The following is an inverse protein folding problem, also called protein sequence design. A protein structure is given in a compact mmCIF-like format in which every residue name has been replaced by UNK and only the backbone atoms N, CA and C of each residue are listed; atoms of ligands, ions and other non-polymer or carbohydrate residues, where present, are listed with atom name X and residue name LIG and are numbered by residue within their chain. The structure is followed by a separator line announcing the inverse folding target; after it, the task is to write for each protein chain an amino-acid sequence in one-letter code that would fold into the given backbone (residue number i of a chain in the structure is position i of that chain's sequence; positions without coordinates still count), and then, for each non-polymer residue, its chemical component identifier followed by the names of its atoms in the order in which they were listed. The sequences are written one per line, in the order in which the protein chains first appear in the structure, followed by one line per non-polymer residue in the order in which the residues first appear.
data_IF_206367216781
#
_entry.id   IF_206367216781
#
_cell.length_a   1.000
_cell.length_b   1.000
_cell.length_c   1.000
_cell.angle_alpha   90.00
_cell.angle_beta   90.00
_cell.angle_gamma   90.00
#
_symmetry.space_group_name_H-M   'P 1'
#
loop_
_entity.id
_entity.type
_entity.pdbx_description
1 polymer ?
#
# COMPACT_ATOMS: atom_id res chain seq x y z
N UNK A 1 -8.41 68.47 -1.04
CA UNK A 1 -7.18 69.04 0.28
C UNK A 1 -6.90 68.08 1.32
N UNK A 2 -5.93 67.64 1.30
CA UNK A 2 -5.13 66.92 2.20
C UNK A 2 -4.83 66.03 2.71
N UNK A 3 -3.79 65.35 2.35
CA UNK A 3 -3.43 63.93 2.98
C UNK A 3 -2.93 64.70 4.00
N UNK A 4 -2.34 63.68 5.50
CA UNK A 4 -1.20 63.00 5.48
C UNK A 4 -0.59 61.40 5.82
N UNK A 5 -0.21 61.39 5.70
CA UNK A 5 1.01 59.67 5.53
C UNK A 5 1.42 60.27 7.08
N UNK A 6 1.45 58.48 8.07
CA UNK A 6 2.48 58.60 8.81
C UNK A 6 2.84 57.23 9.65
N UNK A 7 3.20 56.05 9.17
CA UNK A 7 4.25 55.92 9.80
C UNK A 7 3.91 54.56 10.82
N UNK A 8 4.50 53.29 10.31
CA UNK A 8 4.91 52.39 11.56
C UNK A 8 4.41 51.90 12.71
N UNK A 9 4.16 50.90 12.58
CA UNK A 9 4.38 49.93 14.16
C UNK A 9 4.41 48.50 13.59
N UNK A 10 6.11 47.88 13.94
CA UNK A 10 6.24 46.49 14.01
C UNK A 10 5.92 45.90 15.11
N UNK A 11 4.70 45.02 14.86
CA UNK A 11 4.92 43.95 15.63
C UNK A 11 5.16 42.56 16.15
N UNK A 12 5.92 42.99 16.97
CA UNK A 12 7.33 41.54 16.91
C UNK A 12 6.07 40.70 17.59
N UNK A 13 5.49 39.54 17.24
CA UNK A 13 5.20 38.10 17.51
C UNK A 13 6.35 37.65 18.26
N UNK A 14 6.73 37.45 18.99
CA UNK A 14 7.22 36.44 20.18
C UNK A 14 6.62 35.70 20.39
N UNK A 15 6.26 34.53 19.61
CA UNK A 15 5.21 33.08 19.67
C UNK A 15 6.45 32.06 20.17
N UNK A 16 6.49 31.90 21.50
CA UNK A 16 7.57 30.41 21.74
C UNK A 16 7.19 29.35 21.13
N UNK A 17 7.75 29.00 20.29
CA UNK A 17 8.25 27.30 19.41
C UNK A 17 7.80 26.39 20.40
N UNK A 18 7.20 25.43 21.23
CA UNK A 18 8.12 24.89 21.79
C UNK A 18 9.01 23.48 20.63
N UNK A 19 9.91 23.91 21.03
CA UNK A 19 11.19 23.17 20.07
C UNK A 19 11.02 21.30 20.40
N UNK A 20 11.06 20.75 19.30
CA UNK A 20 11.16 19.85 19.55
C UNK A 20 11.37 18.72 17.94
N UNK A 21 10.25 18.94 17.20
CA UNK A 21 9.78 17.99 16.02
C UNK A 21 10.53 18.50 14.90
N UNK A 22 10.27 20.04 14.75
CA UNK A 22 11.06 20.65 13.41
C UNK A 22 12.80 20.54 13.66
N UNK A 23 13.16 20.64 14.85
CA UNK A 23 14.91 20.37 14.95
C UNK A 23 15.40 18.83 14.60
N UNK A 24 14.82 17.89 14.89
CA UNK A 24 14.79 16.80 14.79
C UNK A 24 14.65 16.49 13.24
N UNK A 25 13.86 16.70 12.65
CA UNK A 25 13.51 16.64 11.12
C UNK A 25 14.61 17.35 9.83
N UNK A 26 15.04 18.19 11.03
CA UNK A 26 15.84 19.67 10.19
C UNK A 26 17.59 18.97 11.06
N UNK A 27 17.89 18.49 11.53
CA UNK A 27 18.93 17.55 12.31
C UNK A 27 19.20 16.34 11.52
N UNK A 28 17.97 15.81 10.97
CA UNK A 28 18.02 14.37 9.90
C UNK A 28 18.57 14.85 8.47
N UNK A 29 17.55 15.87 8.35
CA UNK A 29 18.56 16.59 6.94
C UNK A 29 19.81 17.31 6.93
N UNK A 30 19.96 17.29 7.81
CA UNK A 30 21.74 18.08 8.06
C UNK A 30 22.56 17.07 8.32
N UNK A 31 22.15 16.23 9.20
CA UNK A 31 23.00 14.69 9.21
C UNK A 31 23.10 13.97 7.71
N UNK A 32 21.95 13.82 6.76
CA UNK A 32 22.40 13.92 5.84
C UNK A 32 22.93 14.07 4.68
N UNK A 33 22.87 15.54 4.85
CA UNK A 33 23.46 16.57 3.93
C UNK A 33 24.89 16.39 4.41
N UNK A 34 25.57 16.37 5.69
CA UNK A 34 26.93 16.50 6.35
C UNK A 34 27.84 14.64 5.90
N UNK A 35 26.99 13.67 5.74
CA UNK A 35 27.68 12.96 5.60
C UNK A 35 28.22 12.26 3.88
N UNK A 36 28.15 13.64 3.14
CA UNK A 36 28.48 13.90 1.73
C UNK A 36 30.17 13.91 1.29
N UNK A 37 30.36 14.87 2.76
CA UNK A 37 31.88 15.45 2.25
C UNK A 37 32.79 15.14 3.33
N UNK A 38 32.94 13.95 3.45
CA UNK A 38 34.08 13.44 4.11
C UNK A 38 34.49 12.37 3.17
N UNK A 39 34.88 12.07 2.26
CA UNK A 39 35.91 10.69 1.95
C UNK A 39 36.98 11.39 1.62
N UNK A 40 38.20 11.42 2.80
CA UNK A 40 39.22 11.90 2.47
C UNK A 40 40.21 9.92 1.93
N UNK A 41 41.10 10.47 1.09
CA UNK A 41 41.49 9.17 0.57
C UNK A 41 42.43 8.77 1.55
N UNK A 42 42.30 7.28 1.96
CA UNK A 42 43.43 6.51 2.44
C UNK A 42 43.81 5.40 1.89
N UNK A 43 44.58 5.45 1.66
CA UNK A 43 45.17 4.07 0.78
C UNK A 43 45.50 3.30 2.17
N UNK A 44 45.82 2.29 2.03
CA UNK A 44 46.03 0.99 2.45
C UNK A 44 46.03 -0.03 1.75
N UNK A 45 47.42 -0.51 1.68
CA UNK A 45 48.49 -1.77 0.84
C UNK A 45 48.28 -3.09 1.84
N UNK A 46 47.75 -3.86 1.46
CA UNK A 46 48.35 -5.16 1.97
C UNK A 46 47.71 -6.42 1.55
N UNK A 47 47.65 -7.44 0.99
CA UNK A 47 47.62 -8.70 0.85
C UNK A 47 47.07 -9.76 1.08
N UNK A 48 46.22 -10.67 0.32
CA UNK A 48 46.20 -11.80 -0.16
C UNK A 48 45.21 -12.58 1.57
N UNK A 49 44.48 -13.41 0.36
CA UNK A 49 43.97 -14.47 0.94
C UNK A 49 41.97 -15.15 1.56
N UNK A 50 41.65 -15.21 0.47
CA UNK A 50 40.60 -15.96 0.96
C UNK A 50 39.05 -15.79 0.56
N UNK A 51 38.63 -16.72 -0.04
CA UNK A 51 36.87 -17.23 -0.70
C UNK A 51 36.25 -15.38 -0.61
N UNK A 52 36.16 -15.35 -1.93
CA UNK A 52 35.21 -13.65 -2.24
C UNK A 52 33.53 -13.92 -1.79
N UNK A 53 33.41 -13.88 -0.18
CA UNK A 53 31.68 -14.18 0.12
C UNK A 53 31.41 -12.46 -0.50
N UNK A 54 30.83 -12.65 -1.84
CA UNK A 54 30.09 -11.90 -2.55
C UNK A 54 29.01 -10.49 -1.14
N UNK A 55 29.62 -9.45 -0.68
CA UNK A 55 28.93 -8.91 0.00
C UNK A 55 27.46 -8.25 -0.62
N UNK A 56 26.38 -8.92 -0.72
CA UNK A 56 25.12 -8.67 -1.40
C UNK A 56 25.09 -7.16 -0.64
N UNK A 57 25.01 -5.92 -1.45
CA UNK A 57 24.79 -4.88 -1.28
C UNK A 57 23.73 -4.71 -0.35
N UNK A 58 23.77 -4.09 0.95
CA UNK A 58 22.28 -3.75 2.16
C UNK A 58 21.34 -3.11 1.50
N UNK A 59 20.36 -4.05 0.86
CA UNK A 59 18.68 -3.63 0.39
C UNK A 59 18.01 -2.76 1.63
N UNK A 60 17.25 -1.83 1.15
CA UNK A 60 16.46 -1.07 1.36
C UNK A 60 15.18 -1.72 1.80
N UNK A 61 14.60 -1.75 2.79
CA UNK A 61 13.26 -2.54 2.87
C UNK A 61 12.33 -1.52 3.50
N UNK A 62 11.20 -1.12 2.42
CA UNK A 62 10.37 -0.57 2.58
C UNK A 62 8.95 -0.97 2.72
N UNK A 63 8.43 -0.45 4.09
CA UNK A 63 6.53 -1.24 4.15
C UNK A 63 6.24 0.40 3.55
N UNK A 64 5.01 -0.20 2.74
CA UNK A 64 4.08 0.20 1.96
C UNK A 64 2.61 0.34 2.04
N UNK A 65 2.37 0.81 3.49
CA UNK A 65 1.21 0.62 3.61
C UNK A 65 -0.03 1.80 3.09
N UNK A 66 -0.91 1.00 2.81
CA UNK A 66 -2.85 1.79 2.23
C UNK A 66 -3.39 1.59 3.50
N UNK A 67 -4.59 3.46 3.86
CA UNK A 67 -5.73 2.94 4.21
C UNK A 67 -5.92 2.39 5.65
N UNK A 68 -5.68 2.73 6.57
CA UNK A 68 -5.55 2.35 7.73
C UNK A 68 -6.94 2.92 8.38
N UNK A 69 -7.60 3.63 7.57
CA UNK A 69 -8.90 4.46 7.47
C UNK A 69 -9.64 3.81 8.72
N UNK A 70 -9.19 4.65 9.59
CA UNK A 70 -10.00 4.62 11.07
C UNK A 70 -11.40 5.90 11.67
N UNK A 71 -12.58 5.55 12.04
CA UNK A 71 -13.71 6.60 12.03
C UNK A 71 -14.06 6.78 13.45
N UNK A 72 -13.30 6.18 14.21
CA UNK A 72 -14.07 5.87 15.48
C UNK A 72 -12.52 5.08 16.32
N UNK A 73 -13.14 5.46 17.59
CA UNK A 73 -11.28 5.30 19.12
C UNK A 73 -11.63 3.62 18.75
N UNK A 74 -13.08 2.31 18.76
CA UNK A 74 -12.90 1.24 18.61
C UNK A 74 -12.04 0.86 17.05
N UNK A 75 -12.40 1.54 15.71
CA UNK A 75 -11.63 1.18 14.90
C UNK A 75 -10.13 1.59 14.96
N UNK A 76 -9.70 2.32 15.83
CA UNK A 76 -8.56 3.01 16.31
C UNK A 76 -7.85 2.03 17.09
N UNK A 77 -8.48 0.90 17.90
CA UNK A 77 -8.28 -0.33 18.83
C UNK A 77 -8.09 -1.32 17.60
N UNK A 78 -8.68 -1.41 16.70
CA UNK A 78 -8.81 -2.79 16.22
C UNK A 78 -7.31 -2.14 14.71
N UNK A 79 -7.54 -1.08 14.49
CA UNK A 79 -5.61 -0.78 13.84
C UNK A 79 -4.13 -0.76 14.99
N UNK A 80 -4.88 -0.72 15.97
CA UNK A 80 -3.29 -0.81 16.83
C UNK A 80 -3.45 -2.13 17.04
N UNK A 81 -4.07 -3.41 17.36
CA UNK A 81 -4.35 -4.73 18.05
C UNK A 81 -3.70 -5.30 16.81
N UNK A 82 -3.78 -4.77 15.32
CA UNK A 82 -3.82 -5.84 14.48
C UNK A 82 -2.39 -5.06 13.31
N UNK A 83 -2.59 -4.18 12.71
CA UNK A 83 -1.42 -3.35 11.88
C UNK A 83 -0.84 -2.98 12.33
N UNK A 84 -0.94 -2.06 13.46
CA UNK A 84 0.28 -1.23 14.18
C UNK A 84 0.96 -2.14 14.44
N UNK A 85 0.56 -3.31 15.71
CA UNK A 85 0.99 -4.31 16.23
C UNK A 85 1.84 -5.34 15.16
N UNK A 86 1.69 -5.43 13.99
CA UNK A 86 2.26 -6.04 13.63
C UNK A 86 3.52 -5.44 12.62
N UNK A 87 3.31 -4.52 11.93
CA UNK A 87 4.27 -3.25 11.83
C UNK A 87 5.46 -2.87 12.94
N UNK A 88 5.20 -2.62 14.23
CA UNK A 88 5.96 -2.49 14.78
C UNK A 88 6.74 -3.79 15.46
N UNK A 89 6.21 -5.49 15.43
CA UNK A 89 6.72 -6.64 15.18
C UNK A 89 8.27 -6.20 14.65
N UNK A 90 8.08 -5.87 13.11
CA UNK A 90 8.61 -5.96 12.18
C UNK A 90 9.87 -5.20 12.79
N UNK A 91 11.11 -5.38 13.01
CA UNK A 91 12.52 -5.18 12.63
C UNK A 91 13.26 -4.80 12.06
N UNK A 92 13.19 -5.91 10.68
CA UNK A 92 14.00 -6.08 9.43
C UNK A 92 13.63 -4.32 8.48
N UNK A 93 12.25 -3.78 8.60
CA UNK A 93 12.15 -2.36 8.25
C UNK A 93 12.97 -1.65 8.18
N UNK A 94 13.54 -0.55 7.05
CA UNK A 94 13.90 0.69 7.25
C UNK A 94 13.53 1.89 7.06
N UNK A 95 12.32 1.98 6.74
CA UNK A 95 11.19 2.81 6.41
C UNK A 95 10.00 2.18 6.61
N UNK A 96 9.10 3.32 6.40
CA UNK A 96 7.61 2.78 6.17
C UNK A 96 6.58 4.20 5.63
N UNK A 97 6.20 3.95 4.24
CA UNK A 97 5.21 4.92 3.66
C UNK A 97 3.92 4.51 3.53
N UNK A 98 3.04 5.90 4.28
CA UNK A 98 1.58 5.35 4.73
C UNK A 98 1.02 6.31 3.31
N UNK A 99 0.07 5.62 2.47
CA UNK A 99 -0.11 6.24 1.46
C UNK A 99 -2.20 6.49 1.51
N UNK A 100 -2.47 7.33 2.26
CA UNK A 100 -3.15 7.92 3.04
C UNK A 100 -4.66 7.73 3.17
N UNK A 101 -5.43 7.98 3.38
CA UNK A 101 -6.67 7.36 4.11
C UNK A 101 -6.25 7.24 5.75
N UNK A 102 -5.61 8.01 6.65
CA UNK A 102 -5.22 7.18 7.82
C UNK A 102 -6.50 7.36 8.79
N UNK A 103 -7.37 8.25 8.09
CA UNK A 103 -8.44 8.41 9.36
C UNK A 103 -9.81 8.55 8.33
N UNK A 104 -10.89 8.44 8.31
CA UNK A 104 -12.43 8.42 7.86
C UNK A 104 -12.77 9.37 8.04
N UNK A 105 -12.42 10.64 7.48
CA UNK A 105 -13.02 12.19 7.74
C UNK A 105 -13.17 12.60 9.32
N UNK A 106 -13.01 11.87 10.07
CA UNK A 106 -12.63 12.05 11.28
C UNK A 106 -11.52 12.90 11.72
N UNK A 107 -11.54 14.11 11.42
CA UNK A 107 -10.02 14.44 11.97
C UNK A 107 -9.51 14.86 13.27
N UNK A 108 -10.77 14.24 13.89
CA UNK A 108 -10.12 14.66 15.72
C UNK A 108 -8.99 13.34 15.76
N UNK A 109 -9.51 11.98 14.81
CA UNK A 109 -8.24 11.22 15.17
C UNK A 109 -6.72 10.65 14.56
N UNK A 110 -6.92 11.89 13.83
CA UNK A 110 -5.01 11.62 13.25
C UNK A 110 -4.12 12.70 13.94
N UNK A 111 -4.15 13.21 15.19
CA UNK A 111 -3.30 13.05 16.06
C UNK A 111 -2.29 12.02 16.82
N UNK A 112 -3.89 11.46 17.05
CA UNK A 112 -3.61 10.00 17.24
C UNK A 112 -3.06 9.47 16.60
N UNK A 113 -3.73 9.33 15.46
CA UNK A 113 -2.98 8.35 13.93
C UNK A 113 -2.18 8.48 14.07
N UNK A 114 -1.47 9.70 13.76
CA UNK A 114 0.30 10.01 13.93
C UNK A 114 0.81 9.75 14.65
N UNK A 115 0.68 9.29 15.68
CA UNK A 115 1.16 9.77 17.12
C UNK A 115 1.61 7.87 17.15
N UNK A 116 0.59 7.05 16.60
CA UNK A 116 0.86 5.75 17.08
C UNK A 116 1.93 5.61 15.87
N UNK A 117 1.44 6.01 14.54
CA UNK A 117 2.64 5.62 13.34
C UNK A 117 4.28 6.41 14.07
N UNK A 118 4.28 7.66 14.56
CA UNK A 118 5.73 7.97 14.78
C UNK A 118 5.86 7.26 15.69
N UNK A 119 6.01 5.94 16.71
CA UNK A 119 5.85 5.43 17.46
C UNK A 119 6.50 3.81 17.40
N UNK A 120 6.22 3.41 16.03
CA UNK A 120 7.17 2.38 14.96
C UNK A 120 8.41 2.78 15.13
N UNK A 121 9.60 1.73 15.07
CA UNK A 121 10.73 1.53 15.77
C UNK A 121 11.48 2.35 14.09
N UNK A 122 11.29 2.61 13.47
CA UNK A 122 11.28 3.40 11.84
C UNK A 122 11.04 4.33 11.58
N UNK A 123 11.62 5.35 10.58
CA UNK A 123 10.86 6.77 10.33
C UNK A 123 9.70 6.38 9.19
N UNK A 124 9.08 6.64 9.40
CA UNK A 124 7.52 7.09 9.01
C UNK A 124 7.28 8.23 7.91
N UNK A 125 6.72 7.88 6.82
CA UNK A 125 6.35 9.09 6.04
C UNK A 125 5.11 8.41 5.26
N UNK A 126 4.01 9.91 4.99
CA UNK A 126 3.14 9.78 4.62
C UNK A 126 2.44 10.41 3.83
N UNK A 127 1.39 10.56 3.16
CA UNK A 127 0.68 11.24 1.81
C UNK A 127 -0.80 11.27 2.64
N UNK A 128 -1.57 12.50 2.11
CA UNK A 128 -2.62 12.63 2.51
C UNK A 128 -4.00 12.03 1.53
N UNK A 129 -4.72 11.15 2.16
CA UNK A 129 -5.67 10.29 1.64
C UNK A 129 -6.99 11.78 1.06
N UNK A 130 -7.86 11.46 0.25
CA UNK A 130 -9.30 11.80 0.73
C UNK A 130 -10.12 12.01 1.74
N UNK A 131 -9.90 11.12 2.74
CA UNK A 131 -10.47 11.00 3.90
C UNK A 131 -9.66 12.27 5.23
N UNK A 132 -8.56 12.07 4.68
CA UNK A 132 -7.78 13.25 5.54
C UNK A 132 -8.05 14.41 5.24
N UNK A 133 -9.29 14.85 4.99
CA UNK A 133 -9.40 16.34 4.83
C UNK A 133 -9.85 17.03 6.46
N UNK A 134 -9.94 18.20 6.99
CA UNK A 134 -10.78 18.92 7.13
C UNK A 134 -12.34 19.43 6.45
N UNK A 135 -13.40 19.22 6.62
CA UNK A 135 -14.23 19.58 5.99
C UNK A 135 -15.10 20.96 6.97
N UNK A 136 -15.79 21.56 5.79
CA UNK A 136 -16.33 23.14 6.50
C UNK A 136 -17.06 23.10 5.14
N UNK A 137 -18.35 23.70 5.93
CA UNK A 137 -19.40 23.74 5.29
C UNK A 137 -20.21 22.90 5.48
N UNK A 138 -22.23 22.87 5.46
CA UNK A 138 -22.82 21.94 5.35
C UNK A 138 -22.93 21.20 4.43
N UNK A 139 -23.50 20.17 3.94
CA UNK A 139 -23.83 19.52 2.50
C UNK A 139 -25.08 19.99 1.96
N UNK A 140 -25.61 20.47 1.49
CA UNK A 140 -25.08 20.17 0.14
C UNK A 140 -23.85 20.55 -0.57
N UNK A 141 -23.83 21.96 -0.29
CA UNK A 141 -22.91 22.97 -0.61
C UNK A 141 -22.99 24.59 -0.35
N UNK A 142 -21.96 25.26 -0.55
CA UNK A 142 -20.72 24.84 -0.95
C UNK A 142 -19.67 24.52 0.38
N UNK A 143 -19.36 22.87 0.41
CA UNK A 143 -18.67 22.34 1.17
C UNK A 143 -17.26 22.20 0.64
N UNK A 144 -16.43 22.98 1.61
CA UNK A 144 -15.09 23.16 1.24
C UNK A 144 -14.03 21.97 2.06
N UNK A 145 -12.96 20.77 1.60
CA UNK A 145 -12.35 20.16 2.37
C UNK A 145 -10.71 21.05 1.98
N UNK A 146 -10.03 20.73 3.18
CA UNK A 146 -8.78 21.57 3.08
C UNK A 146 -8.06 20.43 4.01
N UNK A 147 -6.37 20.85 4.27
CA UNK A 147 -5.84 20.37 4.92
C UNK A 147 -4.94 20.89 6.17
N UNK A 148 -5.62 21.69 6.80
CA UNK A 148 -5.03 22.68 7.61
C UNK A 148 -4.92 21.72 8.49
N UNK A 149 -5.71 20.88 9.54
CA UNK A 149 -5.43 19.80 10.63
C UNK A 149 -3.88 18.70 9.76
N UNK A 150 -4.04 18.44 9.10
CA UNK A 150 -3.06 17.55 8.30
C UNK A 150 -1.92 18.47 7.94
N UNK A 151 -1.88 19.79 7.58
CA UNK A 151 -0.40 20.38 8.09
C UNK A 151 0.10 20.52 9.18
N UNK A 152 -0.69 20.82 10.28
CA UNK A 152 -0.44 20.82 11.80
C UNK A 152 0.33 19.77 12.34
N UNK A 153 -0.76 18.22 12.17
CA UNK A 153 -0.18 17.72 13.12
C UNK A 153 1.09 17.11 12.29
N UNK A 154 1.06 16.55 11.30
CA UNK A 154 2.14 15.60 9.70
C UNK A 154 3.13 16.85 9.43
N UNK A 155 3.00 18.11 9.55
CA UNK A 155 3.92 19.33 8.75
C UNK A 155 4.47 19.59 7.48
N UNK A 156 3.96 18.33 6.97
CA UNK A 156 4.31 18.59 5.35
C UNK A 156 2.50 18.30 4.47
N UNK A 157 2.88 18.22 3.03
CA UNK A 157 1.79 17.76 2.15
C UNK A 157 2.69 17.33 1.60
N UNK A 158 3.39 17.85 0.45
CA UNK A 158 4.62 16.93 -0.26
C UNK A 158 5.80 17.38 0.13
N UNK A 159 6.46 16.28 0.07
CA UNK A 159 7.87 16.22 0.20
C UNK A 159 8.51 15.24 -0.26
N UNK A 160 10.23 14.67 -0.67
CA UNK A 160 11.15 14.41 -1.30
C UNK A 160 11.92 14.38 -0.65
N UNK A 161 12.88 13.04 -1.08
CA UNK A 161 14.32 12.49 -0.44
C UNK A 161 14.60 11.22 -0.83
N UNK A 162 16.28 11.29 -1.02
CA UNK A 162 16.67 9.72 -1.40
C UNK A 162 17.19 9.17 -0.19
N UNK A 163 17.09 7.49 -0.88
CA UNK A 163 17.90 6.70 0.55
C UNK A 163 18.05 5.19 -0.35
N UNK A 164 19.54 4.73 0.04
CA UNK A 164 20.17 3.80 -0.72
C UNK A 164 19.84 3.62 -2.42
N UNK A 165 20.19 5.71 -3.10
CA UNK A 165 20.17 5.67 -4.31
C UNK A 165 18.55 5.30 -4.95
N UNK A 166 17.94 5.35 -4.24
CA UNK A 166 16.29 5.29 -4.79
C UNK A 166 15.99 6.75 -3.96
N UNK A 167 15.26 7.51 -5.13
CA UNK A 167 14.09 8.63 -4.57
C UNK A 167 13.05 8.22 -4.32
N UNK A 168 12.24 8.86 -2.89
CA UNK A 168 11.17 8.84 -2.60
C UNK A 168 10.22 9.73 -3.48
N UNK A 169 8.97 10.06 -3.68
CA UNK A 169 8.23 11.30 -4.33
C UNK A 169 7.03 11.15 -3.39
N UNK A 170 6.68 12.07 -2.31
CA UNK A 170 5.46 11.77 -1.54
C UNK A 170 4.08 12.76 -2.03
N UNK A 171 3.09 12.91 -2.77
CA UNK A 171 2.84 13.95 -3.31
C UNK A 171 1.01 13.63 -3.19
N UNK A 172 0.23 15.04 -2.91
CA UNK A 172 -0.86 15.00 -2.33
C UNK A 172 -1.52 14.83 -3.94
N UNK A 173 -2.35 14.16 -4.36
CA UNK A 173 -3.18 14.17 -5.72
C UNK A 173 -4.24 14.17 -5.57
N UNK A 174 -4.48 14.21 -4.39
CA UNK A 174 -6.54 14.77 -4.35
C UNK A 174 -6.56 15.54 -4.25
N UNK A 175 -7.69 16.35 -4.92
CA UNK A 175 -8.00 17.60 -5.80
C UNK A 175 -9.33 17.89 -5.28
N UNK A 176 -10.16 19.10 -5.36
CA UNK A 176 -11.27 19.16 -5.62
C UNK A 176 -11.80 19.10 -6.74
N UNK A 177 -12.79 18.76 -6.71
CA UNK A 177 -13.76 19.01 -8.00
C UNK A 177 -14.77 19.97 -8.18
N UNK A 178 -14.51 20.47 -9.31
CA UNK A 178 -15.57 21.76 -9.42
C UNK A 178 -16.57 21.04 -10.05
N UNK A 179 -17.02 19.96 -10.64
CA UNK A 179 -18.10 19.42 -11.42
C UNK A 179 -19.33 19.19 -10.28
N UNK A 180 -19.32 19.06 -8.98
CA UNK A 180 -20.29 19.17 -8.21
C UNK A 180 -21.14 17.80 -8.06
N UNK A 181 -20.34 16.73 -8.68
CA UNK A 181 -20.74 15.02 -8.77
C UNK A 181 -20.00 14.50 -8.01
N UNK A 182 -18.70 14.61 -7.35
CA UNK A 182 -17.76 14.71 -6.77
C UNK A 182 -16.94 15.43 -6.33
N UNK A 183 -17.05 14.80 -4.70
CA UNK A 183 -16.07 15.66 -3.44
C UNK A 183 -14.56 16.05 -4.14
N UNK A 184 -13.99 15.36 -4.77
CA UNK A 184 -12.82 15.10 -5.53
C UNK A 184 -12.08 14.21 -6.74
N UNK A 185 -11.10 14.13 -6.99
CA UNK A 185 -10.63 14.17 -8.29
C UNK A 185 -9.06 14.08 -8.16
N UNK A 186 -8.78 12.51 -8.68
CA UNK A 186 -7.12 12.75 -8.80
C UNK A 186 -6.60 13.51 -9.24
N UNK A 187 -5.15 14.13 -9.34
CA UNK A 187 -4.87 15.26 -10.19
C UNK A 187 -3.53 15.93 -9.17
N UNK A 188 -2.91 16.77 -10.19
CA UNK A 188 -1.29 18.04 -9.58
C UNK A 188 -2.08 19.34 -9.98
N UNK A 189 -1.78 19.87 -9.24
CA UNK A 189 -1.70 21.36 -9.53
C UNK A 189 -0.59 21.71 -10.27
N UNK A 190 -0.47 23.12 -10.90
CA UNK A 190 0.50 23.61 -11.83
C UNK A 190 2.02 24.04 -11.06
N UNK A 191 1.64 24.65 -9.49
CA UNK A 191 2.80 24.60 -8.63
C UNK A 191 3.36 23.20 -8.57
N UNK A 192 2.71 22.47 -8.29
CA UNK A 192 3.11 20.98 -7.56
C UNK A 192 3.75 19.87 -9.04
N UNK A 193 3.35 20.45 -10.43
CA UNK A 193 4.03 19.66 -11.31
C UNK A 193 5.30 20.21 -11.71
N UNK A 194 5.21 21.72 -11.30
CA UNK A 194 6.88 22.40 -11.59
C UNK A 194 7.96 22.30 -10.41
N UNK A 195 7.33 21.61 -9.10
CA UNK A 195 8.09 21.27 -8.14
C UNK A 195 8.28 20.22 -8.20
N UNK A 196 7.74 18.97 -9.12
CA UNK A 196 7.63 17.56 -9.43
C UNK A 196 9.23 17.86 -10.43
N UNK A 197 8.82 18.70 -11.33
CA UNK A 197 10.18 18.77 -12.25
C UNK A 197 11.05 19.10 -11.85
N UNK A 198 11.51 20.17 -10.92
CA UNK A 198 12.12 20.16 -10.18
C UNK A 198 13.18 19.28 -9.44
N UNK A 199 12.03 18.66 -8.89
CA UNK A 199 12.85 17.45 -7.83
C UNK A 199 13.00 16.16 -9.19
N UNK A 200 12.53 16.04 -10.11
CA UNK A 200 13.44 14.39 -10.76
C UNK A 200 14.37 14.94 -11.59
N UNK A 201 14.68 16.27 -11.84
CA UNK A 201 15.91 17.04 -12.30
C UNK A 201 16.89 16.97 -11.82
N UNK A 202 17.08 16.63 -10.11
CA UNK A 202 18.29 16.64 -9.37
C UNK A 202 18.93 15.67 -8.99
N UNK A 203 20.08 15.23 -9.69
CA UNK A 203 20.70 13.85 -9.68
C UNK A 203 20.18 12.90 -10.31
N UNK A 204 20.87 11.95 -11.05
CA UNK A 204 20.28 10.44 -11.19
C UNK A 204 19.81 9.22 -10.27
N UNK A 205 18.54 9.31 -9.63
CA UNK A 205 19.04 8.10 -8.96
C UNK A 205 18.52 6.77 -9.46
N UNK A 206 19.06 5.61 -9.16
CA UNK A 206 18.78 4.02 -10.01
C UNK A 206 17.00 3.91 -10.12
N UNK A 207 16.56 4.69 -9.34
CA UNK A 207 14.55 4.28 -9.22
C UNK A 207 14.49 5.38 -8.49
N UNK A 208 13.04 6.03 -9.10
CA UNK A 208 11.99 7.19 -8.39
C UNK A 208 10.76 6.48 -7.96
N UNK A 209 10.06 6.54 -6.94
CA UNK A 209 9.17 5.97 -6.13
C UNK A 209 8.29 6.78 -5.73
N UNK A 210 6.99 7.25 -7.04
CA UNK A 210 6.01 8.39 -6.82
C UNK A 210 5.14 8.06 -6.01
N UNK A 211 4.98 7.98 -4.45
CA UNK A 211 3.77 7.78 -3.79
C UNK A 211 2.77 8.56 -3.53
N UNK A 212 1.52 8.59 -3.92
CA UNK A 212 0.12 9.25 -4.16
C UNK A 212 -0.67 8.40 -3.53
N UNK A 213 -2.15 8.80 -2.96
CA UNK A 213 -3.49 8.15 -2.69
C UNK A 213 -4.01 8.09 -3.81
N UNK A 214 -4.19 8.64 -4.49
CA UNK A 214 -5.26 7.93 -5.86
C UNK A 214 -4.41 7.30 -6.73
N UNK A 215 -4.78 6.10 -7.45
CA UNK A 215 -3.33 5.50 -8.11
C UNK A 215 -3.37 6.47 -9.33
N UNK A 216 -1.86 6.44 -9.91
CA UNK A 216 -1.67 7.05 -11.01
C UNK A 216 -2.44 6.93 -12.90
N UNK A 217 -2.77 5.79 -12.44
CA UNK A 217 -4.08 5.27 -13.67
C UNK A 217 -5.54 5.99 -13.41
N UNK A 218 -5.86 6.59 -12.37
CA UNK A 218 -6.94 7.64 -12.49
C UNK A 218 -6.78 9.01 -12.26
N UNK A 219 -5.47 9.54 -12.23
CA UNK A 219 -5.54 11.01 -12.53
C UNK A 219 -5.97 11.59 -13.25
N UNK A 220 -6.55 12.98 -13.27
CA UNK A 220 -6.64 13.37 -14.60
C UNK A 220 -5.17 14.36 -15.19
N UNK A 221 -5.13 14.08 -15.76
CA UNK A 221 -3.72 14.96 -17.24
C UNK A 221 -2.65 14.26 -16.85
N UNK A 222 -2.98 12.83 -16.19
CA UNK A 222 -1.59 11.66 -16.43
C UNK A 222 -0.55 12.15 -17.19
N UNK A 223 -0.47 12.38 -18.58
CA UNK A 223 0.57 12.46 -19.95
C UNK A 223 0.64 13.90 -19.91
N UNK A 224 0.80 14.68 -18.39
CA UNK A 224 1.27 15.94 -18.77
C UNK A 224 2.34 15.75 -17.24
N UNK A 225 2.03 15.01 -16.66
CA UNK A 225 2.70 14.06 -15.74
C UNK A 225 4.09 13.29 -16.14
N UNK A 226 3.41 12.13 -17.08
CA UNK A 226 4.38 11.69 -17.62
C UNK A 226 5.84 12.17 -18.48
N UNK A 227 5.07 13.43 -19.31
CA UNK A 227 5.86 14.18 -19.62
C UNK A 227 7.02 14.86 -19.03
N UNK A 228 6.99 14.97 -17.97
CA UNK A 228 7.77 15.66 -16.85
C UNK A 228 8.61 15.02 -16.78
N UNK A 229 8.82 13.06 -16.68
CA UNK A 229 9.95 12.26 -16.36
C UNK A 229 10.81 12.39 -17.24
N UNK A 230 12.16 12.46 -17.15
CA UNK A 230 13.20 12.19 -18.05
C UNK A 230 12.85 10.66 -18.46
N UNK A 231 13.55 10.67 -19.93
CA UNK A 231 13.80 9.03 -20.70
C UNK A 231 14.23 8.38 -20.46
N UNK A 232 15.43 9.01 -19.29
CA UNK A 232 16.29 7.48 -18.51
C UNK A 232 15.99 7.39 -17.23
N UNK A 233 14.81 7.82 -16.48
CA UNK A 233 14.41 7.74 -14.97
C UNK A 233 13.60 6.19 -15.15
N UNK A 234 13.69 6.02 -14.04
CA UNK A 234 13.18 4.77 -13.58
C UNK A 234 11.74 5.10 -12.89
N UNK A 235 10.38 4.60 -13.04
CA UNK A 235 9.65 4.83 -12.35
C UNK A 235 8.94 3.73 -11.46
N UNK A 236 8.76 3.83 -10.26
CA UNK A 236 7.32 2.86 -9.63
C UNK A 236 6.84 4.08 -8.70
N UNK A 237 5.09 3.86 -9.30
CA UNK A 237 4.10 4.60 -8.80
C UNK A 237 3.32 3.80 -7.85
N UNK A 238 2.70 4.38 -6.75
CA UNK A 238 2.50 3.33 -5.64
C UNK A 238 1.70 4.18 -4.95
N UNK A 239 -0.11 3.46 -5.00
CA UNK A 239 -0.54 4.43 -4.44
C UNK A 239 -1.74 3.33 -3.56
N UNK A 240 -2.84 4.07 -2.58
CA UNK A 240 -3.72 2.91 -1.75
C UNK A 240 -4.93 3.72 -2.24
N UNK A 241 -5.74 3.66 -1.76
CA UNK A 241 -7.55 3.98 -2.03
C UNK A 241 -8.16 3.53 -2.39
N UNK A 242 -8.02 2.64 -3.01
CA UNK A 242 -9.13 1.52 -3.90
C UNK A 242 -10.05 0.81 -2.98
N UNK A 243 -9.06 -0.52 -2.02
CA UNK A 243 -9.16 -0.82 -1.17
C UNK A 243 -9.34 -2.19 -1.69
N UNK A 244 -8.07 -2.59 -3.06
CA UNK A 244 -7.69 -3.34 -4.03
C UNK A 244 -6.49 -3.32 -4.72
N UNK A 245 -5.80 -4.75 -4.04
CA UNK A 245 -4.63 -5.11 -4.70
C UNK A 245 -4.53 -5.15 -6.33
N UNK A 246 -3.56 -3.88 -7.23
CA UNK A 246 -3.63 -4.36 -7.97
C UNK A 246 -2.07 -4.33 -8.18
N UNK A 247 -1.51 -4.90 -9.49
CA UNK A 247 0.04 -4.22 -10.11
C UNK A 247 -0.21 -4.60 -11.60
N UNK A 248 -0.08 -3.30 -12.22
CA UNK A 248 0.50 -3.22 -13.78
C UNK A 248 1.97 -3.00 -13.88
N UNK A 249 2.60 -3.89 -14.80
CA UNK A 249 3.82 -4.10 -14.56
C UNK A 249 4.29 -3.29 -16.27
N UNK A 250 3.36 -2.81 -17.10
CA UNK A 250 3.47 -2.30 -18.20
C UNK A 250 3.53 -0.75 -18.45
N UNK A 251 2.78 -0.31 -17.09
CA UNK A 251 2.94 0.88 -16.30
C UNK A 251 3.49 0.59 -15.29
N UNK A 252 4.58 0.79 -14.58
CA UNK A 252 5.04 0.04 -13.28
C UNK A 252 4.08 0.92 -11.96
N UNK A 253 3.25 0.48 -11.83
CA UNK A 253 2.17 0.93 -10.55
C UNK A 253 1.68 -0.38 -9.83
N UNK A 254 1.75 -0.22 -8.38
CA UNK A 254 1.44 -0.58 -7.40
C UNK A 254 0.49 -0.08 -7.03
N UNK A 255 -0.47 -0.53 -6.89
CA UNK A 255 -1.97 0.12 -5.62
C UNK A 255 -1.54 -1.08 -4.67
N UNK A 256 -1.44 -0.58 -3.10
CA UNK A 256 -1.19 -1.89 -2.46
C UNK A 256 -2.35 -2.39 -1.78
N UNK A 257 -3.90 -2.17 -1.68
CA UNK A 257 -4.98 -2.11 -0.92
C UNK A 257 -4.74 -1.09 -0.05
N UNK A 258 -6.14 -1.55 0.96
CA UNK A 258 -6.42 -1.08 2.42
C UNK A 258 -5.77 -2.09 3.48
N UNK A 259 -5.56 -1.48 4.50
CA UNK A 259 -4.93 -2.12 5.78
C UNK A 259 -6.53 -2.26 6.65
N UNK A 260 -7.20 -1.56 6.83
CA UNK A 260 -8.23 -1.48 7.30
C UNK A 260 -9.63 -3.07 6.38
N UNK A 261 -8.95 -3.22 5.11
CA UNK A 261 -9.89 -4.04 3.96
C UNK A 261 -11.46 -2.98 3.68
N UNK A 262 -12.07 -4.06 4.08
CA UNK A 262 -13.85 -2.96 3.60
C UNK A 262 -14.34 -2.17 5.01
N UNK A 263 -13.36 -0.81 5.38
CA UNK A 263 -13.54 -0.58 6.37
C UNK A 263 -14.08 -0.82 7.88
N UNK A 264 -13.42 -1.42 8.31
CA UNK A 264 -13.36 -2.76 9.71
C UNK A 264 -14.81 -3.28 9.59
N UNK A 265 -15.11 -3.75 8.71
CA UNK A 265 -16.41 -4.78 8.70
C UNK A 265 -15.97 -6.04 8.66
N UNK A 266 -16.92 -7.02 8.80
CA UNK A 266 -17.17 -8.32 8.95
C UNK A 266 -17.47 -8.89 10.56
N UNK A 267 -17.56 -10.47 10.23
CA UNK A 267 -17.29 -11.19 11.72
C UNK A 267 -15.90 -11.05 12.28
N UNK A 268 -16.12 -10.95 13.44
CA UNK A 268 -15.20 -10.83 14.62
C UNK A 268 -14.13 -12.04 15.21
N UNK A 269 -12.85 -11.90 14.79
CA UNK A 269 -11.91 -13.21 15.10
C UNK A 269 -11.78 -13.15 16.30
N UNK A 270 -11.16 -13.97 17.09
CA UNK A 270 -11.03 -14.14 18.29
C UNK A 270 -10.27 -12.91 19.42
N UNK A 271 -9.43 -11.89 18.39
CA UNK A 271 -9.09 -11.30 19.45
C UNK A 271 -10.06 -10.14 18.93
N UNK A 272 -11.15 -10.05 18.92
CA UNK A 272 -12.61 -8.87 18.41
C UNK A 272 -12.03 -8.06 17.22
N UNK A 273 -11.14 -8.60 16.10
CA UNK A 273 -10.95 -7.71 15.05
C UNK A 273 -11.77 -8.22 13.88
N UNK A 274 -12.71 -7.27 13.48
CA UNK A 274 -13.49 -7.45 12.42
C UNK A 274 -12.15 -8.12 10.61
N UNK A 275 -12.98 -9.12 10.07
CA UNK A 275 -12.23 -10.17 9.05
C UNK A 275 -11.96 -8.78 7.82
N UNK A 276 -12.55 -8.02 7.63
CA UNK A 276 -12.62 -6.83 6.96
C UNK A 276 -11.77 -7.34 5.25
N UNK A 277 -11.93 -8.24 4.80
CA UNK A 277 -11.80 -8.67 3.39
C UNK A 277 -11.98 -7.29 2.53
N UNK A 278 -10.45 -7.51 1.63
CA UNK A 278 -10.76 -6.45 0.51
C UNK A 278 -11.51 -7.07 -0.73
N UNK A 279 -11.65 -5.94 -2.05
CA UNK A 279 -12.44 -6.21 -2.78
C UNK A 279 -12.14 -7.08 -3.50
N UNK A 280 -11.05 -7.27 -3.93
CA UNK A 280 -9.95 -8.53 -4.84
C UNK A 280 -9.65 -9.52 -3.89
N UNK A 281 -10.40 -9.79 -2.95
CA UNK A 281 -9.97 -11.16 -2.02
C UNK A 281 -8.44 -11.47 -1.57
N UNK A 282 -8.00 -10.44 -1.67
CA UNK A 282 -6.62 -10.35 -0.20
C UNK A 282 -7.51 -9.89 0.82
N UNK A 283 -6.42 -10.53 1.97
CA UNK A 283 -6.71 -10.80 3.26
C UNK A 283 -6.44 -8.58 3.32
N UNK A 284 -6.43 -7.84 4.30
CA UNK A 284 -5.88 -6.88 4.56
C UNK A 284 -4.67 -6.78 5.03
N UNK A 285 -3.59 -6.36 4.99
CA UNK A 285 -1.98 -6.60 4.27
C UNK A 285 -1.54 -5.19 3.57
N UNK A 286 -0.36 -5.29 3.49
CA UNK A 286 0.83 -3.91 3.09
C UNK A 286 1.78 -5.13 2.35
N UNK A 287 2.22 -4.09 1.69
CA UNK A 287 3.67 -4.53 1.03
C UNK A 287 5.21 -4.36 1.11
N UNK A 288 5.92 -5.32 1.35
CA UNK A 288 6.99 -5.29 1.42
C UNK A 288 7.83 -4.81 0.50
N UNK A 289 8.31 -3.95 0.11
CA UNK A 289 9.30 -3.31 -1.29
C UNK A 289 10.88 -3.42 -0.46
N UNK A 290 11.65 -4.38 -1.70
CA UNK A 290 13.10 -4.16 -1.62
C UNK A 290 13.38 -4.00 -2.24
N UNK A 291 13.90 -2.55 -2.19
CA UNK A 291 15.22 -1.50 -3.44
C UNK A 291 16.77 -1.77 -3.03
N UNK A 292 16.90 -2.31 -3.80
CA UNK A 292 18.30 -2.35 -4.86
C UNK A 292 19.05 -1.01 -5.10
N UNK A 293 20.44 -1.08 -4.50
CA UNK A 293 21.01 0.59 -4.99
C UNK A 293 21.20 0.59 -6.88
N UNK A 294 21.29 -0.85 -7.51
CA UNK A 294 21.14 -0.99 -8.66
C UNK A 294 19.01 -0.20 -9.26
N UNK A 295 18.42 0.07 -8.57
CA UNK A 295 17.06 0.51 -9.40
C UNK A 295 16.17 -1.09 -9.02
N UNK A 296 16.48 -1.89 -9.30
CA UNK A 296 16.29 -3.40 -8.83
C UNK A 296 15.34 -3.38 -7.75
N UNK A 297 13.69 -3.61 -8.00
CA UNK A 297 13.01 -3.73 -6.37
C UNK A 297 12.16 -5.41 -6.17
N UNK A 298 12.59 -6.12 -5.23
CA UNK A 298 11.47 -7.32 -4.90
C UNK A 298 10.36 -6.94 -4.50
N UNK A 299 9.08 -7.43 -4.77
CA UNK A 299 8.17 -7.54 -4.10
C UNK A 299 7.80 -8.50 -2.89
N UNK A 300 6.84 -8.66 -1.95
CA UNK A 300 5.76 -9.46 -1.27
C UNK A 300 4.65 -8.79 -0.41
N UNK A 301 3.76 -9.10 -0.36
CA UNK A 301 2.65 -9.20 0.41
C UNK A 301 2.81 -9.84 1.58
N UNK A 302 2.51 -8.70 2.79
CA UNK A 302 2.46 -9.09 3.94
C UNK A 302 0.68 -9.21 4.66
N UNK A 303 0.02 -10.50 4.45
CA UNK A 303 -0.99 -9.85 5.53
C UNK A 303 -0.97 -9.77 7.19
N UNK A 304 -1.76 -9.13 7.41
CA UNK A 304 -1.73 -8.58 8.52
C UNK A 304 -1.69 -9.72 9.76
N UNK A 305 -0.87 -9.58 10.95
CA UNK A 305 -1.49 -10.92 11.40
C UNK A 305 -0.76 -12.23 11.46
N UNK A 306 -0.81 -12.50 9.85
CA UNK A 306 -0.06 -13.45 9.64
C UNK A 306 1.51 -13.95 9.50
N UNK A 307 1.62 -15.10 8.76
CA UNK A 307 3.68 -15.24 8.78
C UNK A 307 3.73 -15.00 7.54
N UNK A 308 4.79 -14.10 6.83
CA UNK A 308 5.05 -13.47 6.05
C UNK A 308 4.96 -14.14 4.42
N UNK A 309 5.13 -15.86 5.01
CA UNK A 309 5.01 -17.00 3.70
C UNK A 309 3.76 -17.07 3.09
N UNK A 310 2.66 -16.61 3.78
CA UNK A 310 1.61 -16.71 3.37
C UNK A 310 0.99 -15.83 2.49
N UNK A 311 1.40 -15.30 1.68
CA UNK A 311 0.90 -14.89 0.37
C UNK A 311 0.39 -15.12 -0.74
N UNK A 312 -0.58 -16.27 -0.70
CA UNK A 312 -1.46 -16.98 -1.50
C UNK A 312 -2.42 -17.61 -0.48
N UNK A 313 -4.06 -17.95 -1.11
CA UNK A 313 -5.17 -19.21 -1.35
C UNK A 313 -5.06 -19.62 -2.24
N UNK A 314 -5.29 -21.21 -2.08
CA UNK A 314 -6.11 -22.04 -2.96
C UNK A 314 -7.15 -22.98 -2.53
N UNK A 315 -7.96 -22.68 -3.26
CA UNK A 315 -9.28 -23.39 -3.58
C UNK A 315 -9.71 -24.45 -4.86
N UNK A 316 -10.52 -25.12 -3.96
CA UNK A 316 -11.25 -25.93 -5.12
C UNK A 316 -12.53 -25.71 -5.51
N UNK A 317 -12.39 -25.79 -7.05
CA UNK A 317 -13.67 -25.13 -7.58
C UNK A 317 -14.54 -25.92 -7.85
N UNK A 318 -15.77 -26.38 -7.75
CA UNK A 318 -16.92 -27.14 -9.01
C UNK A 318 -16.57 -27.23 -10.14
N UNK A 319 -16.25 -28.60 -11.02
CA UNK A 319 -15.62 -28.45 -12.52
C UNK A 319 -17.48 -28.75 -12.79
N UNK A 320 -18.31 -27.29 -14.08
CA UNK A 320 -19.18 -27.55 -14.68
C UNK A 320 -19.86 -28.72 -15.21
N UNK A 321 -18.52 -29.33 -15.40
CA UNK A 321 -18.74 -31.12 -16.51
C UNK A 321 -19.14 -31.80 -15.74
N UNK A 322 -18.50 -32.00 -14.83
CA UNK A 322 -18.76 -32.79 -13.46
C UNK A 322 -18.83 -32.64 -12.19
N UNK A 323 -19.75 -33.34 -11.62
CA UNK A 323 -19.94 -33.22 -9.88
C UNK A 323 -19.24 -33.68 -9.49
N UNK A 324 -18.54 -34.45 -9.44
CA UNK A 324 -17.21 -35.27 -8.71
C UNK A 324 -15.86 -35.19 -8.73
N UNK A 325 -16.01 -33.90 -9.90
CA UNK A 325 -14.28 -33.01 -10.37
C UNK A 325 -14.41 -31.85 -9.82
N UNK A 326 -13.35 -31.09 -9.99
CA UNK A 326 -13.35 -29.90 -9.23
C UNK A 326 -12.05 -29.03 -10.25
N UNK A 327 -11.60 -28.18 -10.01
CA UNK A 327 -10.65 -27.37 -10.24
C UNK A 327 -10.04 -26.60 -9.47
N UNK A 328 -8.39 -25.97 -9.51
CA UNK A 328 -7.86 -25.39 -8.25
C UNK A 328 -8.12 -24.13 -8.71
N UNK A 329 -8.32 -23.53 -8.19
CA UNK A 329 -8.49 -21.95 -8.07
C UNK A 329 -7.66 -20.79 -7.38
N UNK A 330 -5.99 -20.00 -7.62
CA UNK A 330 -5.55 -19.55 -7.11
C UNK A 330 -5.49 -18.31 -6.99
N UNK A 331 -5.68 -17.67 -5.23
CA UNK A 331 -5.47 -16.49 -5.47
C UNK A 331 -3.77 -16.03 -4.67
N UNK A 332 -3.23 -15.11 -5.68
CA UNK A 332 -1.68 -14.47 -5.71
C UNK A 332 -1.86 -13.48 -4.84
N UNK A 333 -2.11 -13.14 -3.64
CA UNK A 333 -1.74 -11.46 -3.01
C UNK A 333 -1.13 -10.56 -3.53
N UNK A 334 -1.34 -9.88 -4.52
CA UNK A 334 -0.56 -8.62 -5.30
C UNK A 334 0.75 -8.89 -6.35
N UNK A 335 -0.37 -10.38 -6.98
CA UNK A 335 0.36 -10.94 -8.53
C UNK A 335 0.29 -10.04 -9.16
N UNK A 336 1.35 -10.22 -10.38
CA UNK A 336 0.82 -9.49 -11.67
C UNK A 336 0.51 -9.90 -12.65
N UNK A 337 -0.36 -9.07 -13.53
CA UNK A 337 -0.75 -9.93 -14.72
C UNK A 337 -0.25 -10.85 -15.85
N UNK A 338 1.09 -10.55 -15.50
CA UNK A 338 2.16 -11.33 -16.32
C UNK A 338 3.03 -12.36 -15.35
N UNK A 339 2.07 -12.71 -14.38
CA UNK A 339 2.54 -14.07 -13.61
C UNK A 339 2.29 -15.07 -13.39
N UNK A 340 3.56 -15.97 -13.42
CA UNK A 340 3.26 -17.48 -13.80
C UNK A 340 3.29 -17.85 -13.04
N UNK A 341 2.08 -19.01 -12.47
CA UNK A 341 1.67 -20.03 -11.74
C UNK A 341 1.60 -21.23 -11.91
N UNK A 342 1.89 -22.06 -10.88
CA UNK A 342 2.19 -23.30 -11.41
C UNK A 342 1.94 -23.89 -9.95
N UNK A 343 0.46 -25.25 -10.30
CA UNK A 343 0.53 -26.02 -8.83
C UNK A 343 1.21 -27.60 -8.81
N UNK A 344 1.44 -28.42 -7.94
CA UNK A 344 2.22 -29.51 -8.03
C UNK A 344 1.14 -30.28 -7.30
N UNK A 345 0.66 -31.24 -7.36
CA UNK A 345 -0.21 -31.93 -6.23
C UNK A 345 0.56 -33.18 -5.99
N UNK A 346 0.64 -33.23 -4.67
CA UNK A 346 0.89 -34.19 -3.43
C UNK A 346 0.58 -35.66 -4.60
N UNK A 347 1.45 -36.61 -4.39
CA UNK A 347 1.75 -38.29 -4.61
C UNK A 347 -0.14 -38.88 -4.31
N UNK A 348 -0.34 -38.42 -3.37
CA UNK A 348 -1.74 -39.13 -2.64
C UNK A 348 -2.67 -38.84 -3.18
N UNK A 349 -3.28 -37.89 -4.31
CA UNK A 349 -4.41 -37.63 -4.92
C UNK A 349 -4.50 -38.63 -5.70
N UNK A 350 -5.78 -39.34 -6.18
CA UNK A 350 -5.62 -40.26 -6.99
C UNK A 350 -6.08 -39.68 -8.46
N UNK A 351 -5.57 -40.48 -9.33
CA UNK A 351 -5.60 -39.84 -10.74
C UNK A 351 -4.55 -39.11 -11.31
N UNK A 352 -4.26 -37.90 -10.56
CA UNK A 352 -2.80 -37.17 -10.49
C UNK A 352 -1.98 -36.79 -9.44
N UNK A 353 -1.07 -38.29 -9.97
CA UNK A 353 0.17 -38.20 -9.17
C UNK A 353 1.70 -37.38 -9.66
N UNK A 354 2.38 -36.64 -8.32
CA UNK A 354 3.15 -35.52 -8.80
C UNK A 354 3.62 -34.83 -9.74
N UNK A 355 2.67 -34.22 -10.89
CA UNK A 355 2.04 -33.67 -11.99
C UNK A 355 2.58 -31.97 -11.57
N UNK A 356 2.85 -31.12 -12.42
CA UNK A 356 2.81 -29.93 -12.05
C UNK A 356 2.04 -29.59 -13.55
N UNK A 357 1.28 -28.81 -12.73
CA UNK A 357 0.34 -28.13 -13.82
C UNK A 357 0.22 -26.42 -14.03
N UNK A 358 0.52 -25.83 -15.00
CA UNK A 358 0.19 -24.58 -15.74
C UNK A 358 -1.18 -24.08 -15.20
N UNK A 359 -1.18 -22.62 -14.71
CA UNK A 359 -2.59 -22.19 -14.28
C UNK A 359 -2.25 -21.02 -15.13
N UNK A 360 -4.10 -20.80 -15.91
CA UNK A 360 -4.56 -19.79 -16.49
C UNK A 360 -4.68 -18.71 -15.91
N UNK A 361 -4.64 -17.42 -15.89
CA UNK A 361 -4.96 -16.38 -15.55
C UNK A 361 -6.28 -16.12 -16.05
N UNK A 362 -6.98 -15.97 -14.48
CA UNK A 362 -8.56 -15.97 -14.77
C UNK A 362 -9.50 -14.40 -14.25
N UNK A 363 -9.82 -13.93 -15.29
CA UNK A 363 -10.55 -12.92 -14.92
C UNK A 363 -11.88 -12.39 -13.95
N UNK A 364 -11.54 -13.61 -12.83
CA UNK A 364 -13.05 -13.99 -12.44
C UNK A 364 -13.08 -13.35 -10.74
N UNK A 365 -14.13 -13.53 -10.22
CA UNK A 365 -14.04 -13.27 -8.45
C UNK A 365 -13.70 -13.99 -7.79
N UNK A 366 -12.63 -13.20 -7.16
CA UNK A 366 -12.04 -13.89 -6.15
C UNK A 366 -13.02 -15.13 -5.08
N UNK A 367 -12.65 -16.29 -4.86
CA UNK A 367 -13.23 -17.16 -4.12
C UNK A 367 -13.80 -17.20 -2.81
N UNK A 368 -12.73 -15.79 -2.18
CA UNK A 368 -13.00 -15.21 -0.46
C UNK A 368 -13.86 -14.18 -1.02
N UNK A 369 -14.45 -13.67 -1.64
CA UNK A 369 -15.36 -12.43 -1.66
C UNK A 369 -16.56 -13.61 -1.82
N UNK A 370 -16.52 -14.33 -3.18
CA UNK A 370 -17.55 -15.50 -3.47
C UNK A 370 -18.23 -16.21 -1.87
N UNK A 371 -17.33 -16.78 -0.91
CA UNK A 371 -18.10 -16.98 0.38
C UNK A 371 -18.01 -16.07 1.44
N UNK A 372 -17.90 -15.03 1.03
CA UNK A 372 -18.49 -13.42 2.01
C UNK A 372 -19.44 -12.82 1.24
N UNK A 373 -19.99 -13.22 -0.05
CA UNK A 373 -21.22 -12.77 -0.70
C UNK A 373 -22.03 -14.26 -0.29
N UNK A 374 -22.19 -15.12 -0.41
CA UNK A 374 -22.78 -16.19 -0.24
C UNK A 374 -23.13 -16.35 1.50
N UNK A 375 -22.27 -15.84 2.64
CA UNK A 375 -22.68 -15.57 3.67
C UNK A 375 -23.70 -14.36 4.12
N UNK A 376 -22.81 -13.32 3.38
CA UNK A 376 -24.05 -12.04 3.39
C UNK A 376 -25.24 -12.60 3.05
N UNK A 377 -25.23 -13.46 2.32
CA UNK A 377 -26.72 -13.80 1.37
C UNK A 377 -27.47 -14.87 2.32
N UNK A 378 -27.30 -15.45 2.72
CA UNK A 378 -27.74 -16.26 3.88
C UNK A 378 -28.37 -15.47 5.74
N UNK A 379 -27.56 -13.81 5.76
CA UNK A 379 -28.09 -13.30 6.82
C UNK A 379 -29.55 -13.06 6.59
N UNK A 380 -30.47 -13.50 7.54
CA UNK A 380 -31.77 -12.02 7.45
C UNK A 380 -31.94 -10.71 6.87
N UNK A 381 -32.73 -10.33 6.81
CA UNK A 381 -32.85 -9.02 6.61
C UNK A 381 -32.82 -8.09 7.75
N UNK A 382 -33.26 -8.67 9.36
CA UNK A 382 -33.50 -8.02 10.59
C UNK A 382 -31.68 -8.01 11.06
N UNK A 383 -31.05 -9.53 10.84
CA UNK A 383 -29.78 -9.41 11.70
C UNK A 383 -28.75 -8.75 10.79
N UNK A 384 -28.86 -8.19 9.76
CA UNK A 384 -28.36 -7.36 8.78
C UNK A 384 -28.71 -5.87 9.18
N UNK A 385 -29.76 -5.24 9.35
CA UNK A 385 -30.08 -4.28 9.84
C UNK A 385 -29.53 -4.19 11.45
N UNK A 386 -29.40 -5.04 12.22
CA UNK A 386 -28.79 -5.00 13.65
C UNK A 386 -27.53 -4.90 13.59
N UNK A 387 -26.65 -5.64 13.27
CA UNK A 387 -25.72 -6.19 13.32
C UNK A 387 -24.82 -5.83 12.08
N UNK A 388 -24.71 -4.50 11.81
CA UNK A 388 -24.44 -3.88 10.67
C UNK A 388 -22.45 -3.86 10.46
N UNK A 389 -21.63 -4.16 11.18
CA UNK A 389 -20.61 -3.86 11.44
C UNK A 389 -20.13 -5.47 11.00
N UNK A 390 -20.58 -6.59 10.84
CA UNK A 390 -20.57 -7.83 10.73
C UNK A 390 -20.79 -8.33 9.57
N UNK A 391 -21.61 -7.52 7.92
CA UNK A 391 -21.49 -7.22 7.04
C UNK A 391 -20.52 -6.60 6.12
N UNK A 392 -19.66 -7.22 5.50
CA UNK A 392 -19.13 -6.60 4.24
C UNK A 392 -19.47 -6.57 3.19
N UNK A 393 -19.89 -5.37 2.41
CA UNK A 393 -20.38 -4.72 1.60
C UNK A 393 -19.44 -5.22 0.05
N UNK A 394 -19.61 -6.35 -0.25
CA UNK A 394 -18.60 -6.75 -1.52
C UNK A 394 -19.58 -6.86 -2.06
N UNK A 395 -19.16 -6.99 -3.58
CA UNK A 395 -19.59 -7.14 -4.95
C UNK A 395 -18.71 -8.00 -5.87
N UNK A 396 -19.09 -8.49 -6.72
CA UNK A 396 -18.49 -9.46 -7.33
C UNK A 396 -17.89 -8.49 -8.66
N UNK A 397 -16.75 -8.60 -8.47
CA UNK A 397 -15.70 -8.12 -9.81
C UNK A 397 -14.33 -8.92 -10.19
N UNK A 398 -14.18 -8.40 -10.85
CA UNK A 398 -12.69 -9.53 -11.34
C UNK A 398 -11.79 -9.31 -10.58
N UNK A 399 -10.94 -10.34 -9.85
CA UNK A 399 -9.53 -9.78 -9.56
C UNK A 399 -8.71 -9.96 -10.64
N UNK A 400 -7.58 -9.19 -10.71
CA UNK A 400 -6.24 -9.33 -10.93
C UNK A 400 -5.50 -10.47 -11.11
N UNK A 401 -5.30 -10.83 -9.76
CA UNK A 401 -4.46 -12.19 -9.33
C UNK A 401 -5.03 -13.06 -9.42
N UNK A 402 -5.96 -13.65 -9.86
CA UNK A 402 -6.61 -15.27 -9.82
C UNK A 402 -5.79 -16.01 -10.88
N UNK A 403 -5.58 -17.36 -10.71
CA UNK A 403 -5.13 -18.12 -11.27
C UNK A 403 -6.09 -19.04 -11.72
N UNK A 404 -6.25 -20.27 -12.44
CA UNK A 404 -7.17 -21.37 -11.74
C UNK A 404 -6.07 -22.58 -13.22
N UNK A 405 -6.44 -23.62 -12.72
CA UNK A 405 -6.19 -25.22 -12.82
C UNK A 405 -6.46 -25.49 -14.56
N UNK A 406 -5.61 -25.39 -16.01
CA UNK A 406 -6.58 -26.29 -16.31
C UNK A 406 -6.97 -28.03 -16.30
N UNK A 407 -6.24 -28.44 -15.49
CA UNK A 407 -6.84 -30.22 -15.17
C UNK A 407 -7.61 -29.74 -14.46
N UNK A 408 -8.83 -31.37 -14.41
CA UNK A 408 -9.84 -31.22 -13.44
C UNK A 408 -9.47 -32.57 -12.81
N UNK A 409 -9.81 -32.59 -11.51
CA UNK A 409 -9.00 -33.87 -10.66
C UNK A 409 -10.37 -34.11 -9.61
N UNK A 410 -10.16 -35.53 -9.70
CA UNK A 410 -11.83 -36.07 -9.17
C UNK A 410 -11.17 -36.63 -7.63
N UNK A 411 -12.37 -37.33 -6.55
CA UNK A 411 -12.43 -37.62 -5.52
C UNK A 411 -11.95 -36.38 -4.60
N UNK A 412 -11.39 -37.37 -3.28
CA UNK A 412 -11.84 -36.20 -1.95
C UNK A 412 -10.70 -35.10 -2.48
N UNK A 413 -11.04 -33.44 -2.13
CA UNK A 413 -10.37 -32.88 -1.90
C UNK A 413 -8.78 -32.85 -1.40
N UNK A 414 -7.95 -32.34 -2.09
CA UNK A 414 -6.32 -32.52 -1.75
C UNK A 414 -6.90 -31.59 -0.72
N UNK A 415 -5.95 -32.17 0.47
CA UNK A 415 -5.88 -31.16 1.75
C UNK A 415 -4.75 -30.07 1.28
N UNK A 416 -3.28 -30.27 0.74
CA UNK A 416 -2.52 -29.21 0.52
C UNK A 416 -2.12 -29.47 -1.23
N UNK A 417 -1.59 -28.50 -1.41
CA UNK A 417 -0.98 -27.95 -3.02
C UNK A 417 0.31 -27.56 -2.34
N UNK A 418 1.38 -27.39 -3.50
CA UNK A 418 2.49 -26.86 -3.67
C UNK A 418 2.44 -25.55 -5.21
N UNK A 419 2.17 -24.75 -4.14
CA UNK A 419 2.07 -23.15 -5.52
C UNK A 419 3.50 -22.62 -5.67
N UNK A 420 3.75 -22.53 -6.89
CA UNK A 420 5.00 -21.52 -6.91
C UNK A 420 4.79 -20.56 -8.33
N UNK A 421 4.56 -19.11 -7.66
CA UNK A 421 4.49 -18.08 -8.31
C UNK A 421 5.74 -17.46 -8.88
N UNK A 422 5.85 -16.86 -9.78
CA UNK A 422 6.97 -15.92 -10.13
C UNK A 422 6.32 -14.99 -11.45
N UNK A 423 6.76 -13.66 -11.25
CA UNK A 423 7.10 -12.81 -12.19
C UNK A 423 8.38 -11.93 -11.98
N UNK A 424 8.50 -10.59 -12.62
CA UNK A 424 9.70 -10.08 -12.47
C UNK A 424 9.94 -9.08 -11.40
N UNK A 425 9.05 -9.03 -10.08
CA UNK A 425 9.40 -8.50 -8.92
C UNK A 425 9.18 -9.30 -7.50
N UNK A 426 8.16 -10.34 -8.03
CA UNK A 426 7.28 -11.69 -6.62
C UNK A 426 8.22 -12.88 -6.91
N UNK A 427 8.48 -13.80 -5.92
CA UNK A 427 8.81 -15.15 -6.56
C UNK A 427 8.32 -15.75 -5.09
N UNK A 428 7.34 -16.80 -4.97
CA UNK A 428 6.52 -17.37 -4.14
C UNK A 428 6.86 -18.85 -4.64
N UNK A 429 6.77 -19.49 -3.00
CA UNK A 429 7.25 -20.95 -3.69
C UNK A 429 6.18 -21.43 -1.67
N UNK A 430 4.95 -21.53 -1.91
CA UNK A 430 4.31 -21.70 -0.95
C UNK A 430 3.52 -23.30 -0.80
N UNK A 431 3.79 -24.34 0.34
CA UNK A 431 2.92 -25.57 0.18
C UNK A 431 1.56 -25.01 1.32
N UNK A 432 0.26 -24.65 0.47
CA UNK A 432 -1.03 -24.03 0.66
C UNK A 432 -2.35 -25.38 0.82
N UNK A 433 -3.28 -25.44 2.58
CA UNK A 433 -3.90 -26.02 2.07
C UNK A 433 -5.33 -25.14 1.14
N UNK A 434 -6.09 -26.47 0.70
CA UNK A 434 -6.93 -26.32 -0.75
C UNK A 434 -8.45 -25.96 0.88
N UNK A 435 -9.25 -25.09 0.05
CA UNK A 435 -10.34 -24.54 0.86
C UNK A 435 -11.28 -24.51 0.14
#
# INVERSE_FOLDING_TARGET
MNRPCLCGRFFSFRGRMTGDKSLKYMLLTLALALTCTLVGSVRLSGADGGGGRKTRGRVLRVALVGDPQVDNETEMGYAGKSVYKDLASRKDIDIAVFLGDLVNDNMTLLPESVRVIDSLPYPCFMVPGNHDRDVQGDRPMPFVRNLKTWRNVVGYVDTSFIRSNVRFILMNNVRHSDSGMTDYVGGFTGAQKHWLDSVLNVGAPALTVLATHIPFSQIKGRDSVLALVPEAARMLYVSGHTHYVSRDDSVPELIVGATCGSWWRGVKDGDGIPYALQSCGSPRGYFIADFHRSGRYDLSYKCVGRPASEQLSAWAIPDDSDTCSYRLCVNVFGGSTDGIVRVRVPRRVRGVCGKSYLCERSNTTAPEVEKVIRFNASLSREYRRTHRTEFIPLRRKPSPHIWKTTATFSGPEPVYVNVIYRDAHMHIRQRVKVQ
#
